data_IF_697863193991
#
_entry.id   IF_697863193991
#
_cell.length_a   1.000
_cell.length_b   1.000
_cell.length_c   1.000
_cell.angle_alpha   90.00
_cell.angle_beta   90.00
_cell.angle_gamma   90.00
#
_symmetry.space_group_name_H-M   'P 1'
#
loop_
_entity.id
_entity.type
_entity.pdbx_description
1 polymer ?
#
# COMPACT_ATOMS: atom_id res chain seq x y z
N UNK A 1 -7.81 19.87 -0.47
CA UNK A 1 -6.84 19.32 -1.41
C UNK A 1 -6.95 17.97 -1.22
N UNK A 2 -7.04 16.88 -2.34
CA UNK A 2 -7.28 15.07 -2.07
C UNK A 2 -5.94 14.76 -2.11
N UNK A 3 -5.99 13.58 -1.87
CA UNK A 3 -4.69 13.22 -0.99
C UNK A 3 -4.01 12.81 -2.39
N UNK A 4 -4.91 13.40 -3.39
CA UNK A 4 -3.49 12.42 -4.76
C UNK A 4 -2.59 12.41 -5.07
N UNK A 5 -1.88 13.42 -4.78
CA UNK A 5 -0.36 13.96 -5.48
C UNK A 5 0.68 13.33 -4.78
N UNK A 6 0.63 12.90 -3.52
CA UNK A 6 1.38 11.76 -2.38
C UNK A 6 1.00 10.22 -2.56
N UNK A 7 0.22 10.31 -3.51
CA UNK A 7 -0.02 8.78 -4.19
C UNK A 7 0.39 8.62 -5.60
N UNK A 8 0.20 8.78 -6.13
CA UNK A 8 1.29 9.35 -7.54
C UNK A 8 2.74 9.44 -7.27
N UNK A 9 3.00 9.87 -6.50
CA UNK A 9 4.21 10.12 -6.26
C UNK A 9 4.91 8.66 -5.33
N UNK A 10 4.08 7.90 -4.60
CA UNK A 10 4.58 6.98 -4.13
C UNK A 10 4.48 5.62 -4.80
N UNK A 11 3.34 5.99 -6.21
CA UNK A 11 2.98 4.93 -7.16
C UNK A 11 4.73 4.97 -7.70
N UNK A 12 4.90 6.61 -8.49
CA UNK A 12 6.45 6.34 -9.64
C UNK A 12 7.44 6.09 -8.32
N UNK A 13 7.63 6.22 -7.17
CA UNK A 13 8.89 5.79 -6.56
C UNK A 13 8.71 3.93 -6.49
N UNK A 14 7.74 3.05 -6.81
CA UNK A 14 7.30 2.11 -6.32
C UNK A 14 8.03 1.54 -7.77
N UNK A 15 7.77 2.07 -8.69
CA UNK A 15 7.50 1.67 -10.58
C UNK A 15 8.93 2.01 -10.38
N UNK A 16 9.82 2.68 -10.24
CA UNK A 16 11.38 3.38 -9.70
C UNK A 16 11.97 2.53 -9.29
N UNK A 17 11.88 2.01 -8.14
CA UNK A 17 12.55 0.07 -7.38
C UNK A 17 12.17 -0.75 -8.10
N UNK A 18 11.16 -1.21 -8.56
CA UNK A 18 10.32 -2.48 -9.25
C UNK A 18 9.50 -2.42 -10.09
N UNK A 19 11.16 -2.46 -10.87
CA UNK A 19 10.10 -2.12 -12.80
C UNK A 19 9.60 -3.61 -13.35
N UNK A 20 10.06 -4.44 -12.66
CA UNK A 20 8.90 -5.75 -12.97
C UNK A 20 8.09 -6.09 -11.86
N UNK A 21 6.87 -5.79 -11.59
CA UNK A 21 6.10 -5.96 -10.50
C UNK A 21 5.29 -7.56 -10.75
N UNK A 22 4.63 -7.35 -12.18
CA UNK A 22 3.81 -8.36 -12.87
C UNK A 22 4.54 -9.66 -12.24
N UNK A 23 5.47 -10.06 -11.70
CA UNK A 23 6.16 -11.28 -11.05
C UNK A 23 6.03 -11.91 -9.91
N UNK A 24 5.81 -10.73 -9.20
CA UNK A 24 6.17 -10.65 -7.66
C UNK A 24 4.61 -10.69 -6.70
N UNK A 25 4.07 -11.58 -6.14
CA UNK A 25 3.32 -11.37 -5.59
C UNK A 25 3.14 -11.50 -3.80
N UNK A 26 4.41 -10.65 -3.56
CA UNK A 26 4.60 -10.41 -2.38
C UNK A 26 4.58 -8.78 -2.29
N UNK A 27 5.11 -7.98 -3.78
CA UNK A 27 5.27 -6.48 -3.78
C UNK A 27 4.21 -5.81 -4.70
N UNK A 28 3.06 -5.61 -3.34
CA UNK A 28 1.80 -4.81 -3.46
C UNK A 28 1.64 -4.03 -2.65
N UNK A 29 1.52 -2.80 -2.96
CA UNK A 29 0.84 -1.65 -1.93
C UNK A 29 -0.34 -1.55 -1.82
N UNK A 30 -0.96 -1.70 -0.43
CA UNK A 30 -2.07 -1.25 -0.58
C UNK A 30 -2.63 0.13 0.05
N UNK A 31 -3.77 0.50 -0.02
CA UNK A 31 -4.21 1.91 0.34
C UNK A 31 -5.72 2.23 1.23
N UNK A 32 -5.67 2.36 2.16
CA UNK A 32 -7.06 2.53 3.17
C UNK A 32 -7.22 4.22 3.52
N UNK A 33 -8.80 4.76 2.62
CA UNK A 33 -9.36 5.68 3.12
C UNK A 33 -10.02 5.60 4.48
N UNK A 34 -9.80 6.16 5.23
CA UNK A 34 -9.85 6.41 6.54
C UNK A 34 -10.71 7.89 6.85
N UNK A 35 -12.35 7.57 6.26
CA UNK A 35 -13.07 8.72 6.81
C UNK A 35 -13.99 8.81 8.07
N UNK A 36 -13.41 8.18 9.00
CA UNK A 36 -13.79 7.99 10.36
C UNK A 36 -14.45 9.14 11.04
N UNK A 37 -15.46 10.30 10.75
CA UNK A 37 -15.74 11.26 11.33
C UNK A 37 -15.04 12.48 11.55
N UNK A 38 -14.31 12.64 11.04
CA UNK A 38 -13.21 13.98 10.86
C UNK A 38 -13.21 14.85 9.67
N UNK A 39 -12.68 15.92 9.51
CA UNK A 39 -13.27 16.95 8.74
C UNK A 39 -12.35 16.63 7.56
N UNK A 40 -10.90 15.62 7.87
CA UNK A 40 -10.15 15.74 6.90
C UNK A 40 -10.25 14.01 6.37
N UNK A 41 -10.20 13.44 5.38
CA UNK A 41 -9.96 12.10 4.81
C UNK A 41 -8.33 12.00 4.88
N UNK A 42 -8.19 11.03 5.40
CA UNK A 42 -6.91 10.48 5.65
C UNK A 42 -6.40 9.57 4.56
N UNK A 43 -5.26 9.37 4.19
CA UNK A 43 -5.22 8.02 3.33
C UNK A 43 -4.02 7.36 3.83
N UNK A 44 -3.76 5.94 4.35
CA UNK A 44 -2.70 5.62 5.03
C UNK A 44 -2.21 3.96 3.41
N UNK A 45 -1.30 4.39 3.45
CA UNK A 45 -0.45 3.07 2.94
C UNK A 45 0.17 2.53 3.41
N UNK A 46 -0.11 1.05 3.08
CA UNK A 46 0.40 -0.02 3.69
C UNK A 46 1.64 -0.72 2.84
N UNK A 47 2.82 -1.07 3.24
CA UNK A 47 3.30 -1.61 2.79
C UNK A 47 3.98 -2.79 3.14
N UNK A 48 4.26 -4.15 1.70
CA UNK A 48 4.22 -5.36 2.61
C UNK A 48 6.02 -5.58 3.05
N UNK A 49 6.53 -6.60 4.02
CA UNK A 49 7.46 -6.88 4.05
C UNK A 49 8.74 -6.70 3.26
N UNK A 50 8.12 -7.26 1.90
CA UNK A 50 8.85 -7.56 0.88
C UNK A 50 9.29 -5.82 0.13
N UNK A 51 8.16 -5.16 0.28
CA UNK A 51 8.36 -3.56 0.08
C UNK A 51 9.20 -2.70 0.95
N UNK A 52 10.36 -3.28 1.51
CA UNK A 52 10.97 -2.55 2.72
C UNK A 52 11.98 -1.49 2.88
N UNK A 53 12.36 -1.53 1.25
CA UNK A 53 12.92 -0.15 0.76
C UNK A 53 12.08 0.97 0.38
N UNK A 54 10.95 0.57 -0.40
CA UNK A 54 10.26 1.53 -0.38
C UNK A 54 9.67 1.97 0.95
N UNK A 55 9.00 1.20 1.42
CA UNK A 55 8.60 1.94 3.36
C UNK A 55 9.52 2.46 4.07
N UNK A 56 10.79 2.30 3.52
CA UNK A 56 11.62 3.09 4.49
C UNK A 56 12.37 4.44 3.36
N UNK A 57 11.91 4.14 2.36
CA UNK A 57 12.26 5.88 1.66
C UNK A 57 11.06 6.34 1.31
N UNK A 58 9.41 6.21 2.05
CA UNK A 58 8.62 6.91 2.00
C UNK A 58 8.53 7.11 3.84
N UNK A 59 9.10 6.96 4.66
CA UNK A 59 9.20 7.34 6.25
C UNK A 59 8.12 6.59 6.91
N UNK A 60 8.15 5.30 6.45
CA UNK A 60 6.98 4.64 6.31
C UNK A 60 7.39 3.89 8.40
N UNK A 61 6.10 3.88 9.21
CA UNK A 61 6.32 3.17 10.56
C UNK A 61 6.06 1.79 10.25
N UNK A 62 6.56 0.70 11.38
CA UNK A 62 6.02 -0.60 11.45
C UNK A 62 4.73 -0.52 11.82
N UNK A 63 3.74 -1.37 11.43
CA UNK A 63 2.93 -1.71 12.16
C UNK A 63 2.29 -3.18 12.24
N UNK A 64 0.94 -3.22 12.82
CA UNK A 64 0.24 -4.65 12.72
C UNK A 64 0.07 -5.17 11.94
N UNK A 65 -0.45 -6.00 10.75
CA UNK A 65 -1.35 -6.45 9.80
C UNK A 65 -2.52 -5.68 9.98
N UNK A 66 -3.20 -4.72 8.60
CA UNK A 66 -4.17 -4.12 8.23
C UNK A 66 -5.12 -4.85 8.32
N UNK A 67 -6.38 -4.48 8.84
CA UNK A 67 -7.57 -5.71 8.45
C UNK A 67 -7.83 -5.11 6.82
N UNK A 68 -8.18 -6.10 6.21
CA UNK A 68 -8.49 -6.46 5.13
C UNK A 68 -10.18 -5.68 4.60
N UNK A 69 -10.62 -5.11 5.68
CA UNK A 69 -11.96 -4.14 5.40
C UNK A 69 -11.31 -2.88 5.16
N UNK A 70 -11.68 -2.36 3.82
CA UNK A 70 -11.67 -0.91 3.20
C UNK A 70 -10.22 -0.50 2.55
N UNK A 71 -9.63 -2.04 2.33
CA UNK A 71 -8.20 -1.62 1.91
C UNK A 71 -8.14 -2.24 0.79
N UNK A 72 -7.99 -0.80 -0.68
CA UNK A 72 -7.54 -1.53 -2.18
C UNK A 72 -6.40 -1.21 -2.70
N UNK A 73 -5.90 -2.00 -3.72
CA UNK A 73 -4.76 -1.72 -4.25
C UNK A 73 -4.14 -0.85 -4.65
N UNK A 74 -3.01 -0.47 -4.48
CA UNK A 74 -2.25 0.98 -5.37
C UNK A 74 -1.64 0.60 -6.06
N UNK A 75 -0.93 -0.32 -6.14
CA UNK A 75 -0.09 -0.49 -7.22
C UNK A 75 0.33 -2.31 -6.56
N UNK A 76 1.10 -3.11 -8.26
CA UNK A 76 1.67 -3.99 -7.59
C UNK A 76 0.16 -5.15 -8.05
N UNK A 77 0.65 -6.46 -7.97
CA UNK A 77 -0.03 -7.97 -8.52
C UNK A 77 -1.64 -7.73 -7.64
N UNK A 78 -3.02 -8.09 -7.81
CA UNK A 78 -3.75 -8.46 -7.53
C UNK A 78 -3.71 -9.76 -6.51
N UNK A 79 -2.68 -10.63 -7.63
CA UNK A 79 -2.74 -11.79 -6.73
C UNK A 79 -1.90 -11.86 -4.80
N UNK A 80 -1.34 -10.59 -4.85
CA UNK A 80 -0.83 -10.18 -3.50
C UNK A 80 -1.66 -9.97 -2.69
N UNK A 81 -2.44 -10.25 -2.87
CA UNK A 81 -3.47 -10.02 -1.73
C UNK A 81 -3.62 -10.90 -0.92
N UNK A 82 -4.28 -12.40 -1.17
CA UNK A 82 -4.54 -13.43 -0.61
C UNK A 82 -3.20 -14.09 0.27
N UNK A 83 -1.27 -13.68 -0.83
CA UNK A 83 -0.19 -14.15 -0.18
C UNK A 83 -0.06 -12.90 1.04
N UNK A 84 -0.42 -11.58 1.46
CA UNK A 84 -0.13 -10.93 2.24
C UNK A 84 -1.34 -11.08 3.41
N UNK A 85 -2.48 -11.27 2.78
CA UNK A 85 -3.75 -11.56 3.69
C UNK A 85 -4.19 -12.74 4.11
N UNK A 86 -3.59 -14.12 4.25
CA UNK A 86 -3.73 -15.22 4.17
C UNK A 86 -5.16 -15.63 4.99
N UNK A 87 -5.12 -15.18 6.11
CA UNK A 87 -6.01 -15.34 7.37
C UNK A 87 -7.43 -14.21 7.36
N UNK A 88 -7.41 -13.65 5.99
CA UNK A 88 -9.23 -12.89 5.90
C UNK A 88 -9.97 -13.62 5.28
N UNK A 89 -10.70 -14.47 5.29
CA UNK A 89 -11.91 -15.54 4.84
C UNK A 89 -13.00 -14.80 5.99
#
# INVERSE_FOLDING_TARGET
>A
MLAYEPLAEIETLFLSIYPRTDQHDELALFVRHESEGRLHCEVKVYFPPAAGRLAHAANATPCRTPSFNGLSLLVGSEMALPHLFPNHR
#
